data_IF_292431743347
#
_entry.id   IF_292431743347
#
_cell.length_a   1.000
_cell.length_b   1.000
_cell.length_c   1.000
_cell.angle_alpha   90.00
_cell.angle_beta   90.00
_cell.angle_gamma   90.00
#
_symmetry.space_group_name_H-M   'P 1'
#
loop_
_entity.id
_entity.type
_entity.pdbx_description
1 polymer ?
#
# COMPACT_ATOMS: atom_id res chain seq x y z
N UNK A 1 7.52 -6.81 -53.49
CA UNK A 1 6.96 -5.41 -52.78
C UNK A 1 5.56 -5.65 -51.53
N UNK A 2 4.61 -6.39 -52.72
CA UNK A 2 3.23 -6.87 -51.89
C UNK A 2 3.20 -7.86 -50.31
N UNK A 3 4.38 -8.78 -50.45
CA UNK A 3 4.87 -9.57 -49.35
C UNK A 3 5.29 -8.92 -48.04
N UNK A 4 5.88 -7.62 -48.01
CA UNK A 4 6.42 -7.02 -46.91
C UNK A 4 5.41 -5.99 -46.72
N UNK A 5 4.47 -5.54 -47.47
CA UNK A 5 3.24 -4.86 -46.59
C UNK A 5 2.35 -5.73 -45.88
N UNK A 6 2.14 -6.73 -46.63
CA UNK A 6 0.91 -7.73 -46.24
C UNK A 6 1.47 -8.28 -44.76
N UNK A 7 2.49 -8.61 -44.67
CA UNK A 7 3.32 -9.19 -43.45
C UNK A 7 3.62 -7.75 -41.94
N UNK A 8 3.30 -6.54 -42.52
CA UNK A 8 3.51 -5.82 -41.35
C UNK A 8 2.28 -5.25 -41.35
N UNK A 9 0.93 -5.26 -41.81
CA UNK A 9 -0.36 -5.53 -41.87
C UNK A 9 -0.81 -6.23 -40.69
N UNK A 10 -0.44 -7.71 -40.75
CA UNK A 10 -0.65 -8.59 -40.34
C UNK A 10 0.53 -8.85 -38.64
N UNK A 11 1.51 -7.59 -38.44
CA UNK A 11 2.38 -7.40 -37.22
C UNK A 11 1.11 -6.19 -36.37
N UNK A 12 0.58 -5.22 -37.17
CA UNK A 12 0.00 -4.16 -36.42
C UNK A 12 -1.29 -4.91 -36.15
N UNK A 13 -2.08 -5.52 -36.59
CA UNK A 13 -3.16 -6.73 -35.73
C UNK A 13 -2.92 -7.17 -35.04
N UNK A 14 -1.60 -7.80 -35.07
CA UNK A 14 -1.25 -8.52 -33.88
C UNK A 14 -0.79 -7.74 -32.50
N UNK A 15 -0.54 -6.92 -32.91
CA UNK A 15 0.39 -5.83 -31.71
C UNK A 15 -1.07 -4.68 -31.32
N UNK A 16 -2.47 -5.08 -32.07
CA UNK A 16 -3.65 -4.32 -31.65
C UNK A 16 -4.17 -4.81 -30.74
N UNK A 17 -3.76 -6.20 -31.36
CA UNK A 17 -5.13 -7.60 -30.48
C UNK A 17 -3.99 -7.27 -29.23
N UNK A 18 -3.15 -7.48 -29.04
CA UNK A 18 -2.18 -7.62 -28.00
C UNK A 18 -2.13 -6.27 -26.90
N UNK A 19 -2.29 -5.51 -27.25
CA UNK A 19 -2.85 -4.36 -26.51
C UNK A 19 -4.22 -4.05 -25.92
N UNK A 20 -5.05 -4.91 -27.01
CA UNK A 20 -6.62 -5.03 -26.35
C UNK A 20 -6.73 -6.01 -25.58
N UNK A 21 -6.29 -7.15 -25.83
CA UNK A 21 -6.44 -8.50 -24.71
C UNK A 21 -5.51 -8.70 -23.64
N UNK A 22 -4.47 -7.77 -23.16
CA UNK A 22 -4.05 -7.13 -22.14
C UNK A 22 -4.41 -6.67 -21.03
N UNK A 23 -5.32 -7.71 -20.02
CA UNK A 23 -5.17 -7.40 -18.85
C UNK A 23 -4.23 -7.60 -17.60
N UNK A 24 -2.88 -7.26 -18.52
CA UNK A 24 -1.61 -6.59 -18.28
C UNK A 24 -2.30 -5.19 -16.95
N UNK A 25 -1.64 -4.95 -15.59
CA UNK A 25 -1.90 -4.33 -15.02
C UNK A 25 -1.66 -2.97 -15.44
N UNK A 26 -2.47 -2.49 -16.29
CA UNK A 26 -1.89 -0.78 -16.65
C UNK A 26 -1.48 -0.06 -15.71
N UNK A 27 -0.44 0.31 -16.15
CA UNK A 27 0.37 1.25 -14.66
C UNK A 27 -0.32 2.44 -15.36
N UNK A 28 -1.26 2.80 -14.87
CA UNK A 28 -2.25 4.16 -14.94
C UNK A 28 -1.06 5.03 -14.64
N UNK A 29 -1.00 6.04 -14.85
CA UNK A 29 -0.37 7.76 -14.99
C UNK A 29 -0.33 8.13 -13.77
N UNK A 30 -1.79 7.67 -13.22
CA UNK A 30 -1.79 8.20 -11.63
C UNK A 30 -1.79 7.60 -10.28
N UNK A 31 -0.64 6.22 -10.58
CA UNK A 31 -0.24 4.93 -10.12
C UNK A 31 1.20 5.63 -9.15
N UNK A 32 1.46 5.66 -7.93
CA UNK A 32 2.70 6.11 -7.49
C UNK A 32 3.75 4.83 -6.71
N UNK A 33 2.44 3.86 -6.35
CA UNK A 33 3.46 2.56 -5.47
C UNK A 33 3.25 0.71 -6.32
N UNK A 34 5.21 0.85 -6.46
CA UNK A 34 5.53 0.02 -7.38
C UNK A 34 5.86 -1.42 -6.65
N UNK A 35 5.84 -2.58 -7.34
CA UNK A 35 6.30 -3.90 -6.64
C UNK A 35 7.53 -3.40 -7.13
N UNK A 36 8.36 -4.41 -5.85
CA UNK A 36 9.93 -4.80 -6.45
C UNK A 36 10.37 -5.23 -7.78
N UNK A 37 10.86 -4.53 -8.80
CA UNK A 37 11.36 -5.53 -10.25
C UNK A 37 11.69 -6.45 -9.69
N UNK A 38 11.46 -8.06 -10.12
CA UNK A 38 12.24 -9.12 -9.80
C UNK A 38 13.67 -8.91 -10.44
N UNK A 39 14.03 -8.31 -10.98
CA UNK A 39 15.59 -8.30 -11.12
C UNK A 39 16.04 -7.45 -10.70
N UNK A 40 15.74 -7.20 -9.49
CA UNK A 40 16.50 -5.75 -8.50
C UNK A 40 16.48 -7.20 -6.95
N UNK A 41 15.52 -7.78 -6.90
CA UNK A 41 15.46 -8.39 -6.00
C UNK A 41 16.61 -9.87 -6.25
N UNK A 42 16.51 -10.54 -7.43
CA UNK A 42 17.63 -11.42 -7.74
C UNK A 42 18.55 -11.26 -6.93
N UNK A 43 19.18 -10.79 -6.60
CA UNK A 43 20.65 -10.74 -5.92
C UNK A 43 20.45 -10.75 -4.34
N UNK A 44 19.45 -10.12 -3.96
CA UNK A 44 19.29 -10.50 -2.65
C UNK A 44 17.78 -9.93 -2.15
N UNK A 45 16.73 -11.02 -2.49
CA UNK A 45 15.55 -11.07 -1.76
C UNK A 45 15.38 -10.78 -0.77
N UNK A 46 15.85 -10.76 0.41
CA UNK A 46 15.91 -10.01 1.87
C UNK A 46 15.91 -8.88 2.10
N UNK A 47 16.76 -7.95 1.03
CA UNK A 47 16.92 -6.84 1.67
C UNK A 47 15.67 -5.79 0.88
N UNK A 48 14.79 -6.33 0.30
CA UNK A 48 13.40 -5.53 -0.11
C UNK A 48 12.16 -6.95 0.28
N UNK A 49 12.33 -7.40 1.38
CA UNK A 49 11.13 -8.02 2.62
C UNK A 49 11.58 -6.69 3.31
N UNK A 50 9.93 -6.28 3.67
CA UNK A 50 9.42 -5.89 5.27
C UNK A 50 10.35 -6.71 6.27
N UNK A 51 10.94 -6.43 7.12
CA UNK A 51 11.76 -6.96 8.29
C UNK A 51 11.12 -6.31 9.91
N UNK A 52 10.40 -5.60 9.86
CA UNK A 52 9.38 -5.19 10.90
C UNK A 52 7.95 -4.67 10.94
N UNK A 53 8.04 -3.76 9.65
CA UNK A 53 6.43 -3.16 9.08
C UNK A 53 6.65 -3.37 7.53
N UNK A 54 5.40 -3.85 7.55
CA UNK A 54 4.68 -3.75 6.29
C UNK A 54 3.77 -2.58 6.49
N UNK A 55 3.62 -1.57 5.15
CA UNK A 55 2.48 -1.01 5.01
C UNK A 55 1.57 -1.42 3.78
N UNK A 56 0.35 -1.15 3.59
CA UNK A 56 -0.62 -0.90 2.48
C UNK A 56 -0.82 -2.80 2.50
N UNK A 57 -0.99 -2.92 1.77
CA UNK A 57 -2.13 -4.52 1.24
C UNK A 57 -0.73 -5.32 0.75
N UNK A 58 0.00 -4.93 0.28
CA UNK A 58 1.31 -5.66 0.01
C UNK A 58 2.16 -5.97 1.24
N UNK A 59 2.55 -7.38 1.68
CA UNK A 59 3.25 -8.27 2.34
C UNK A 59 2.04 -8.21 3.93
N UNK A 60 0.90 -7.89 3.66
CA UNK A 60 0.05 -7.85 4.77
C UNK A 60 -0.01 -9.38 5.91
N UNK A 61 -0.12 -10.77 5.26
CA UNK A 61 0.06 -11.32 5.60
C UNK A 61 0.66 -12.56 5.76
N UNK A 62 2.09 -11.80 5.70
CA UNK A 62 2.97 -12.24 5.78
C UNK A 62 3.71 -13.07 8.04
N UNK A 63 3.86 -14.33 8.03
CA UNK A 63 4.00 -14.53 9.09
C UNK A 63 4.68 -13.79 10.31
N UNK A 64 6.25 -12.96 9.64
CA UNK A 64 6.63 -12.85 10.12
C UNK A 64 6.55 -11.14 10.91
N UNK A 65 5.46 -10.33 10.49
CA UNK A 65 4.99 -9.51 10.58
C UNK A 65 3.47 -9.41 11.71
N UNK A 66 3.21 -10.53 12.30
CA UNK A 66 2.15 -10.93 13.32
C UNK A 66 2.53 -9.43 14.48
N UNK A 67 3.30 -10.05 14.91
CA UNK A 67 3.69 -8.93 16.34
C UNK A 67 3.73 -7.43 15.72
N UNK A 68 4.27 -7.14 14.44
CA UNK A 68 3.96 -5.59 14.21
C UNK A 68 2.43 -5.38 14.43
N UNK A 69 1.57 -6.51 13.71
CA UNK A 69 0.08 -6.22 13.70
C UNK A 69 -0.37 -5.36 15.01
N UNK A 70 0.22 -6.34 15.95
CA UNK A 70 -0.21 -5.85 17.34
C UNK A 70 0.10 -4.49 17.66
N UNK A 71 1.60 -4.50 17.46
CA UNK A 71 2.04 -3.40 17.73
C UNK A 71 1.17 -2.18 17.27
N UNK A 72 0.75 -1.86 15.68
CA UNK A 72 -0.12 -0.95 15.05
C UNK A 72 -1.46 -1.15 15.94
N UNK A 73 -2.23 -1.93 16.51
CA UNK A 73 -3.72 -2.13 16.94
C UNK A 73 -3.35 -1.46 18.51
N UNK A 74 -1.86 -1.68 19.21
CA UNK A 74 -1.72 -0.72 20.40
C UNK A 74 -1.38 0.71 20.30
N UNK A 75 -1.21 1.00 18.46
CA UNK A 75 -0.82 2.51 18.45
C UNK A 75 -2.06 3.26 18.27
N UNK A 76 -3.40 2.33 17.33
CA UNK A 76 -4.86 2.64 17.18
C UNK A 76 -5.31 2.69 18.53
N UNK A 77 -4.63 1.74 19.54
CA UNK A 77 -6.03 2.36 20.94
C UNK A 77 -5.29 3.58 21.63
N UNK A 78 -3.90 3.66 21.55
CA UNK A 78 -3.67 5.18 21.59
C UNK A 78 -3.84 6.08 21.50
N UNK A 79 -3.75 6.16 19.63
CA UNK A 79 -4.70 7.39 19.38
C UNK A 79 -6.06 7.67 19.53
N UNK A 80 -6.79 6.28 19.76
CA UNK A 80 -8.22 6.87 19.89
C UNK A 80 -8.37 6.93 21.44
N UNK A 81 -7.68 6.82 22.38
CA UNK A 81 -7.47 6.98 23.66
C UNK A 81 -7.68 8.60 23.77
N UNK A 82 -6.48 9.30 23.02
CA UNK A 82 -6.98 11.01 22.56
C UNK A 82 -8.20 11.52 22.31
N UNK A 83 -9.19 11.21 22.08
CA UNK A 83 -10.49 11.47 21.82
C UNK A 83 -11.97 10.92 22.87
N UNK A 84 -12.60 11.70 23.04
CA UNK A 84 -13.97 11.26 24.33
C UNK A 84 -14.46 10.50 23.54
N UNK A 85 -14.53 10.60 22.51
CA UNK A 85 -15.48 9.41 21.90
C UNK A 85 -15.03 8.74 20.93
N UNK A 86 -14.13 7.72 21.29
CA UNK A 86 -13.40 6.15 20.64
C UNK A 86 -14.42 5.78 19.35
N UNK A 87 -15.31 5.58 19.74
CA UNK A 87 -16.49 4.84 18.77
C UNK A 87 -16.67 5.61 17.76
N UNK A 88 -17.23 7.24 17.75
CA UNK A 88 -17.55 7.74 16.47
C UNK A 88 -16.53 8.65 15.89
N UNK A 89 -14.95 8.15 16.91
CA UNK A 89 -13.73 8.47 16.28
C UNK A 89 -13.44 7.57 15.08
N UNK A 90 -12.99 6.57 15.68
CA UNK A 90 -13.15 5.16 14.77
C UNK A 90 -13.92 4.93 13.59
N UNK A 91 -14.96 5.29 13.86
CA UNK A 91 -16.12 5.17 12.99
C UNK A 91 -15.53 6.17 11.68
N UNK A 92 -15.72 7.72 11.95
CA UNK A 92 -14.72 8.53 11.11
C UNK A 92 -13.43 8.53 10.44
N UNK A 93 -12.75 7.73 11.00
CA UNK A 93 -11.51 6.95 10.32
C UNK A 93 -11.85 5.75 9.32
N UNK A 94 -12.50 5.02 9.36
CA UNK A 94 -12.94 4.33 8.57
C UNK A 94 -13.82 4.69 7.32
N UNK A 95 -14.45 5.85 7.80
CA UNK A 95 -15.28 6.41 6.60
C UNK A 95 -14.30 7.45 5.99
N UNK A 96 -13.40 7.82 6.35
CA UNK A 96 -12.80 8.62 6.25
C UNK A 96 -11.55 8.26 4.70
N UNK A 97 -11.18 6.81 5.04
CA UNK A 97 -10.49 5.90 4.56
C UNK A 97 -11.08 5.15 3.13
N UNK A 98 -12.17 4.33 3.49
CA UNK A 98 -13.24 3.94 2.64
C UNK A 98 -13.69 4.86 1.41
N UNK A 99 -13.98 6.42 2.19
CA UNK A 99 -14.58 7.32 1.00
C UNK A 99 -13.08 7.74 -0.33
N UNK A 100 -12.13 6.78 0.23
CA UNK A 100 -10.44 6.88 -0.72
C UNK A 100 -9.94 5.33 -1.18
N UNK A 101 -11.09 4.85 -1.01
CA UNK A 101 -10.68 3.21 -1.39
C UNK A 101 -9.92 3.48 -3.00
N UNK A 102 -11.02 3.51 -3.92
CA UNK A 102 -10.64 3.46 -5.07
C UNK A 102 -9.34 4.47 -5.08
N UNK A 103 -9.12 5.88 -5.23
CA UNK A 103 -7.78 6.21 -5.26
C UNK A 103 -6.63 5.52 -4.71
N UNK A 104 -6.80 4.92 -3.28
CA UNK A 104 -5.95 3.95 -2.89
C UNK A 104 -5.21 3.26 -3.57
N UNK A 105 -6.15 2.50 -4.21
CA UNK A 105 -5.92 1.23 -5.52
C UNK A 105 -5.28 1.87 -6.46
N UNK A 106 -6.07 2.43 -7.10
CA UNK A 106 -5.47 3.37 -8.43
C UNK A 106 -3.83 3.93 -8.38
N UNK A 107 -3.45 4.49 -6.87
CA UNK A 107 -1.98 4.48 -6.40
C UNK A 107 -0.85 3.19 -6.75
N UNK A 108 -1.78 1.79 -6.35
CA UNK A 108 -0.82 0.69 -6.77
C UNK A 108 -0.81 0.29 -8.14
N UNK A 109 0.44 0.70 -8.66
CA UNK A 109 0.95 -0.40 -9.86
C UNK A 109 0.55 -1.72 -10.28
N UNK A 110 -0.67 -2.34 -9.69
CA UNK A 110 -0.87 -3.61 -9.78
C UNK A 110 -2.29 -3.88 -8.94
N UNK A 111 -3.11 -5.73 -9.35
CA UNK A 111 -4.24 -5.82 -9.14
C UNK A 111 -3.84 -5.99 -7.25
N UNK A 112 -5.02 -5.16 -6.46
CA UNK A 112 -5.30 -5.64 -5.28
C UNK A 112 -6.35 -6.51 -5.00
N UNK A 113 -6.63 -7.98 -4.87
CA UNK A 113 -6.88 -8.93 -4.64
C UNK A 113 -7.75 -8.65 -3.23
N UNK A 114 -8.19 -8.14 -2.91
CA UNK A 114 -8.48 -8.00 -1.34
C UNK A 114 -10.07 -7.47 -1.47
N UNK A 115 -10.70 -7.38 -0.85
CA UNK A 115 -12.42 -6.56 -0.96
C UNK A 115 -12.35 -5.38 -0.10
N UNK A 116 -12.92 -4.52 -0.23
CA UNK A 116 -12.88 -3.11 0.40
C UNK A 116 -12.20 -3.44 1.64
N UNK A 117 -13.41 -3.81 2.23
CA UNK A 117 -13.23 -4.07 3.98
C UNK A 117 -11.89 -4.65 4.07
N UNK A 118 -11.11 -5.71 3.50
CA UNK A 118 -9.86 -5.66 4.29
C UNK A 118 -8.99 -4.70 3.61
N UNK A 119 -9.08 -4.11 2.70
CA UNK A 119 -8.07 -3.14 2.40
C UNK A 119 -8.39 -1.21 3.21
N UNK A 120 -10.10 -1.22 3.51
CA UNK A 120 -10.05 0.08 4.60
C UNK A 120 -9.23 -0.64 5.32
N UNK A 121 -9.29 -1.95 6.00
CA UNK A 121 -9.31 -2.40 7.48
C UNK A 121 -7.56 -2.04 7.91
N UNK A 122 -6.85 -2.65 6.85
CA UNK A 122 -5.09 -2.35 6.40
C UNK A 122 -4.52 -0.92 6.29
N UNK A 123 -5.41 -0.19 5.89
CA UNK A 123 -5.05 1.18 5.64
C UNK A 123 -5.47 2.29 7.18
N UNK A 124 -6.61 1.76 7.44
CA UNK A 124 -6.84 2.29 8.84
C UNK A 124 -6.03 1.95 9.84
N UNK A 125 -5.37 1.01 10.30
CA UNK A 125 -4.62 -0.09 10.80
C UNK A 125 -3.03 1.15 10.69
N UNK A 126 -2.76 0.90 9.49
CA UNK A 126 -1.62 1.59 9.22
C UNK A 126 -1.21 3.02 9.03
N UNK A 127 -2.22 3.77 9.09
CA UNK A 127 -2.35 5.43 9.03
C UNK A 127 -2.52 5.83 10.52
N UNK A 128 -2.99 4.95 11.57
CA UNK A 128 -3.14 5.62 12.89
C UNK A 128 -1.62 5.03 13.05
N UNK A 129 -1.59 4.00 12.81
CA UNK A 129 0.16 3.60 13.20
C UNK A 129 1.09 4.80 13.29
N UNK A 130 1.00 5.30 11.98
CA UNK A 130 2.55 6.35 11.29
C UNK A 130 1.58 7.41 12.17
N UNK A 131 0.64 8.37 12.38
CA UNK A 131 0.04 9.12 12.72
C UNK A 131 0.38 9.48 14.19
N UNK A 132 -0.25 8.09 15.02
CA UNK A 132 0.21 8.06 16.51
C UNK A 132 1.85 8.08 16.81
N UNK A 133 2.44 7.19 15.78
CA UNK A 133 4.01 7.45 15.95
C UNK A 133 4.67 8.53 16.11
N UNK A 134 4.22 9.52 15.42
CA UNK A 134 5.10 11.01 15.26
C UNK A 134 4.15 11.43 16.50
N UNK A 135 2.81 11.46 16.61
CA UNK A 135 1.96 12.19 17.41
C UNK A 135 3.39 12.01 18.86
N UNK A 136 3.75 10.66 19.23
CA UNK A 136 4.08 10.26 20.58
C UNK A 136 5.52 10.79 20.68
N UNK A 137 6.45 10.46 19.08
CA UNK A 137 7.27 11.64 19.75
C UNK A 137 7.84 12.74 19.44
N UNK A 138 7.03 13.46 18.72
CA UNK A 138 6.86 15.09 18.88
C UNK A 138 6.35 15.71 19.92
N UNK A 139 5.98 14.90 20.86
CA UNK A 139 5.38 15.33 22.46
C UNK A 139 6.52 14.58 23.21
N UNK A 140 7.39 14.06 22.56
CA UNK A 140 8.83 13.26 23.35
C UNK A 140 10.11 14.67 23.24
N UNK A 141 9.83 15.62 22.35
CA UNK A 141 11.10 16.90 22.36
C UNK A 141 11.14 17.98 23.37
N UNK A 142 9.43 18.00 24.55
CA UNK A 142 9.62 18.53 25.95
C UNK A 142 10.58 17.70 26.55
N UNK A 143 11.09 16.67 26.48
CA UNK A 143 11.65 16.11 27.39
C UNK A 143 13.43 15.67 26.98
N UNK A 144 13.84 15.89 26.10
CA UNK A 144 15.23 15.77 25.92
C UNK A 144 16.02 16.50 27.11
N UNK A 145 16.08 16.21 28.43
CA UNK A 145 17.48 16.42 28.63
C UNK A 145 18.28 15.48 28.51
N UNK A 146 19.01 17.21 28.03
CA UNK A 146 20.79 16.23 26.90
C UNK A 146 21.78 15.92 28.25
N UNK A 147 22.12 14.52 27.80
CA UNK A 147 22.57 13.71 28.81
C UNK A 147 23.93 15.01 29.35
N UNK A 148 23.74 15.09 30.39
CA UNK A 148 24.94 14.90 31.08
C UNK A 148 26.25 14.50 31.22
#
# INVERSE_FOLDING_TARGET
MERAEDNGKRMAAALDQLLTSSNEPTVSGESSIFRIPSILSKHNKEAYLPNAFSFGPWHHDECNLQPTKALKINYLNGLLGRFPDRSAKLLELVCAVRNKNDLARQSYAGKISLSDDELVKILVLDGCFITEFFLKNSNAEGYFQPYQ
#
